data_IF_969896563944
#
_entry.id   IF_969896563944
#
_cell.length_a   1.000
_cell.length_b   1.000
_cell.length_c   1.000
_cell.angle_alpha   90.00
_cell.angle_beta   90.00
_cell.angle_gamma   90.00
#
_symmetry.space_group_name_H-M   'P 1'
#
loop_
_entity.id
_entity.type
_entity.pdbx_description
1 polymer ?
#
# COMPACT_ATOMS: atom_id res chain seq x y z
N UNK A 1 6.74 14.55 -3.17
CA UNK A 1 6.46 14.64 -4.42
C UNK A 1 6.81 16.28 -4.81
N UNK A 2 5.38 16.85 -4.20
CA UNK A 2 5.37 18.90 -4.83
C UNK A 2 6.44 19.53 -4.58
N UNK A 3 6.53 18.88 -2.99
CA UNK A 3 7.94 20.08 -1.90
C UNK A 3 9.12 19.22 -2.01
N UNK A 4 9.32 18.33 -2.13
CA UNK A 4 10.84 17.57 -2.18
C UNK A 4 11.03 16.96 -0.43
N UNK A 5 9.53 17.60 0.66
CA UNK A 5 10.49 16.62 1.94
C UNK A 5 8.57 16.62 2.49
N UNK A 6 8.69 16.08 3.84
CA UNK A 6 7.56 16.03 4.46
C UNK A 6 7.45 17.03 4.85
N UNK A 7 5.67 16.98 5.44
CA UNK A 7 5.17 18.40 5.53
C UNK A 7 5.18 18.55 6.88
N UNK A 8 5.71 18.12 7.36
CA UNK A 8 5.59 18.19 9.37
C UNK A 8 7.14 17.98 9.63
N UNK A 9 7.90 17.31 8.96
CA UNK A 9 9.47 17.34 9.23
C UNK A 9 10.34 18.72 9.78
N UNK A 10 11.28 18.42 10.89
CA UNK A 10 11.88 19.51 10.80
C UNK A 10 13.08 19.18 10.21
N UNK A 11 13.51 20.53 9.08
CA UNK A 11 14.85 19.74 8.47
C UNK A 11 15.51 20.16 9.27
N UNK A 12 15.87 20.67 10.02
CA UNK A 12 17.47 20.33 11.43
C UNK A 12 17.15 19.54 11.85
N UNK A 13 16.72 18.51 12.38
CA UNK A 13 16.52 17.03 13.13
C UNK A 13 15.36 16.88 12.91
N UNK A 14 15.43 15.85 11.65
CA UNK A 14 14.32 14.52 11.79
C UNK A 14 13.98 13.77 12.84
N UNK A 15 14.91 13.62 14.07
CA UNK A 15 15.13 12.64 15.22
C UNK A 15 13.97 13.27 15.97
N UNK A 16 13.89 14.65 16.10
CA UNK A 16 12.65 15.04 16.76
C UNK A 16 11.13 14.79 16.86
N UNK A 17 10.95 13.59 17.25
CA UNK A 17 9.56 13.12 17.06
C UNK A 17 8.74 14.08 17.74
N UNK A 18 8.74 14.60 19.30
CA UNK A 18 8.17 15.59 19.76
C UNK A 18 7.79 16.55 19.26
N UNK A 19 8.61 17.08 18.37
CA UNK A 19 8.32 18.32 17.49
C UNK A 19 7.19 18.07 16.75
N UNK A 20 7.80 17.22 15.61
CA UNK A 20 6.83 16.65 14.90
C UNK A 20 5.63 16.33 14.88
N UNK A 21 4.88 15.53 16.07
CA UNK A 21 4.11 15.24 16.70
C UNK A 21 3.33 16.15 16.65
N UNK A 22 4.33 17.37 17.57
CA UNK A 22 3.29 18.48 17.95
C UNK A 22 2.79 19.58 16.58
N UNK A 23 3.75 19.77 15.71
CA UNK A 23 3.16 20.39 13.84
C UNK A 23 2.15 19.30 13.50
N UNK A 24 2.60 17.73 13.36
CA UNK A 24 0.88 17.39 12.95
C UNK A 24 -0.26 17.49 13.64
N UNK A 25 -0.24 17.39 15.25
CA UNK A 25 -1.65 17.67 16.25
C UNK A 25 -1.85 19.24 15.62
N UNK A 26 -1.29 20.25 15.65
CA UNK A 26 -1.70 21.54 15.06
C UNK A 26 -1.83 21.53 13.66
N UNK A 27 -1.25 20.95 12.68
CA UNK A 27 -1.93 20.61 11.34
C UNK A 27 -0.98 22.18 10.61
N UNK A 28 0.49 22.40 11.42
CA UNK A 28 1.59 23.45 11.01
C UNK A 28 2.51 22.64 9.94
N UNK A 29 2.42 22.83 8.92
CA UNK A 29 3.23 22.95 7.66
C UNK A 29 3.08 24.45 6.66
N UNK A 30 3.87 24.38 6.07
CA UNK A 30 4.37 25.01 5.03
C UNK A 30 4.99 25.28 3.74
N UNK A 31 4.11 25.48 2.33
CA UNK A 31 4.62 25.43 1.13
C UNK A 31 5.70 26.65 1.01
N UNK A 32 6.79 26.27 0.66
CA UNK A 32 7.48 27.11 0.65
C UNK A 32 7.22 27.79 -1.17
N UNK A 33 7.73 29.17 -0.68
CA UNK A 33 7.58 30.35 -2.11
C UNK A 33 8.15 29.79 -3.55
N UNK A 34 9.39 29.09 -3.24
CA UNK A 34 9.90 28.62 -4.21
C UNK A 34 9.28 27.72 -5.48
N UNK A 35 8.25 26.54 -4.06
CA UNK A 35 7.11 25.56 -5.05
C UNK A 35 6.18 27.07 -5.94
N UNK A 36 5.80 26.45 -7.02
CA UNK A 36 4.63 27.02 -8.13
C UNK A 36 3.73 25.98 -7.68
N UNK A 37 2.54 26.50 -7.42
CA UNK A 37 1.76 25.18 -7.39
C UNK A 37 0.32 25.76 -7.61
N UNK A 38 -0.60 25.53 -8.77
CA UNK A 38 -1.95 25.59 -8.63
C UNK A 38 -2.53 26.27 -7.83
N UNK A 39 -4.07 26.86 -8.15
CA UNK A 39 -4.90 27.08 -6.85
C UNK A 39 -5.54 26.22 -6.11
N UNK A 40 -5.60 25.13 -7.39
CA UNK A 40 -6.74 23.44 -7.12
C UNK A 40 -5.77 22.69 -6.44
N UNK A 41 -4.43 22.84 -7.10
CA UNK A 41 -3.49 21.91 -5.42
C UNK A 41 -3.47 22.41 -3.95
N UNK A 42 -3.04 23.47 -4.19
CA UNK A 42 -3.17 24.55 -2.90
C UNK A 42 -4.33 24.09 -1.95
N UNK A 43 -5.79 24.11 -2.89
CA UNK A 43 -6.91 24.05 -2.33
C UNK A 43 -7.26 22.63 -1.67
N UNK A 44 -6.61 21.57 -2.51
CA UNK A 44 -6.73 20.20 -2.19
C UNK A 44 -6.11 19.81 -0.94
N UNK A 45 -4.49 20.18 -1.23
CA UNK A 45 -3.73 19.78 -0.01
C UNK A 45 -4.34 20.69 1.83
N UNK A 46 -5.07 21.77 1.46
CA UNK A 46 -5.44 22.16 2.62
C UNK A 46 -6.41 21.89 3.15
N UNK A 47 -7.47 20.94 1.97
CA UNK A 47 -8.66 20.14 2.80
C UNK A 47 -8.48 18.53 3.27
N UNK A 48 -6.94 18.05 2.99
CA UNK A 48 -6.54 16.55 3.04
C UNK A 48 -5.71 17.19 4.47
N UNK A 49 -4.98 18.34 4.62
CA UNK A 49 -4.35 18.62 5.86
C UNK A 49 -5.48 19.22 6.75
N UNK A 50 -6.43 18.57 7.38
CA UNK A 50 -7.26 19.12 8.71
C UNK A 50 -7.43 18.26 9.75
N UNK A 51 -7.20 18.54 10.98
CA UNK A 51 -6.89 18.50 12.15
C UNK A 51 -8.41 17.17 12.47
N UNK A 52 -9.49 17.81 12.66
CA UNK A 52 -10.01 16.87 12.55
C UNK A 52 -10.82 15.87 11.46
N UNK A 53 -10.73 14.68 11.72
CA UNK A 53 -10.87 13.47 10.39
C UNK A 53 -13.08 13.61 9.88
N UNK A 54 -13.31 14.14 10.39
CA UNK A 54 -14.96 14.15 9.92
C UNK A 54 -15.18 15.38 9.39
N UNK A 55 -14.04 16.31 9.24
CA UNK A 55 -14.32 17.58 8.24
C UNK A 55 -12.93 17.55 7.36
N UNK A 56 -12.20 16.27 7.84
CA UNK A 56 -11.36 16.30 6.08
C UNK A 56 -11.98 15.38 5.02
N UNK A 57 -11.24 16.10 3.55
CA UNK A 57 -12.04 15.62 2.82
C UNK A 57 -11.74 14.20 2.42
N UNK A 58 -13.30 13.35 1.86
CA UNK A 58 -13.18 12.31 1.94
C UNK A 58 -12.66 12.08 0.31
N UNK A 59 -12.58 10.21 0.37
CA UNK A 59 -11.81 9.93 -1.13
C UNK A 59 -12.86 9.78 -2.29
N UNK A 60 -13.75 10.14 -2.17
CA UNK A 60 -15.30 10.26 -2.96
C UNK A 60 -14.50 11.90 -3.77
N UNK A 61 -14.90 12.79 -2.77
CA UNK A 61 -14.12 13.97 -2.96
C UNK A 61 -13.25 14.14 -3.76
N UNK A 62 -12.15 13.65 -3.08
CA UNK A 62 -10.46 13.52 -3.87
C UNK A 62 -10.78 13.62 -5.35
N UNK A 63 -11.33 12.11 -5.89
CA UNK A 63 -11.25 11.83 -7.40
C UNK A 63 -12.44 13.22 -7.89
N UNK A 64 -13.09 13.41 -7.24
CA UNK A 64 -14.47 14.67 -8.28
C UNK A 64 -13.01 15.82 -8.13
N UNK A 65 -12.44 16.03 -7.71
CA UNK A 65 -11.55 16.94 -7.18
C UNK A 65 -10.79 18.05 -8.62
N UNK A 66 -11.20 18.54 -9.24
CA UNK A 66 -10.40 19.46 -10.38
C UNK A 66 -9.17 18.93 -10.41
N UNK A 67 -8.19 19.51 -9.31
CA UNK A 67 -6.94 19.21 -9.35
C UNK A 67 -6.49 17.27 -9.90
N UNK A 68 -7.35 16.58 -9.24
CA UNK A 68 -7.07 14.73 -9.40
C UNK A 68 -7.68 14.78 -10.74
N UNK A 69 -8.71 15.83 -11.53
CA UNK A 69 -9.47 15.03 -12.59
C UNK A 69 -8.49 15.80 -13.98
N UNK A 70 -7.36 16.78 -13.50
CA UNK A 70 -6.78 17.30 -15.28
C UNK A 70 -6.05 16.14 -15.17
N UNK A 71 -5.69 16.02 -16.55
CA UNK A 71 -5.06 15.11 -17.19
C UNK A 71 -5.31 13.67 -16.72
N UNK A 72 -6.45 12.52 -16.35
CA UNK A 72 -6.67 11.94 -15.42
C UNK A 72 -6.93 10.53 -16.82
N UNK A 73 -5.95 9.90 -16.90
CA UNK A 73 -6.27 8.92 -17.39
C UNK A 73 -7.59 8.14 -17.78
N UNK A 74 -7.85 7.72 -18.95
CA UNK A 74 -9.40 7.00 -19.65
C UNK A 74 -9.33 5.68 -18.66
N UNK A 75 -8.12 4.94 -18.44
CA UNK A 75 -8.02 3.87 -17.69
C UNK A 75 -8.27 4.31 -15.99
N UNK A 76 -7.80 5.06 -15.74
CA UNK A 76 -8.13 5.34 -14.25
C UNK A 76 -9.51 5.58 -13.82
N UNK A 77 -10.60 6.08 -15.11
CA UNK A 77 -11.81 6.80 -14.35
C UNK A 77 -12.46 5.52 -13.42
N UNK A 78 -13.45 5.65 -12.92
CA UNK A 78 -14.36 5.19 -12.28
C UNK A 78 -14.94 4.15 -13.09
N UNK A 79 -15.54 4.25 -14.28
CA UNK A 79 -16.12 3.65 -15.14
C UNK A 79 -15.28 2.60 -16.12
N UNK A 80 -13.89 3.14 -16.45
CA UNK A 80 -12.89 2.04 -16.71
C UNK A 80 -12.45 0.98 -15.39
N UNK A 81 -11.99 1.50 -14.52
CA UNK A 81 -12.26 0.66 -13.22
C UNK A 81 -13.16 -0.23 -12.77
N UNK A 82 -13.97 -0.07 -12.74
CA UNK A 82 -15.92 -1.05 -12.45
C UNK A 82 -15.69 -1.89 -13.52
N UNK A 83 -15.18 -1.41 -15.41
CA UNK A 83 -15.04 -2.75 -16.15
C UNK A 83 -13.57 -3.58 -15.72
N UNK A 84 -12.19 -2.95 -15.31
CA UNK A 84 -11.27 -3.65 -15.68
C UNK A 84 -11.67 -4.74 -13.81
N UNK A 85 -12.14 -3.91 -13.22
CA UNK A 85 -12.12 -4.94 -11.62
C UNK A 85 -13.31 -6.26 -11.94
N UNK A 86 -14.26 -6.29 -13.29
CA UNK A 86 -15.24 -7.04 -13.49
C UNK A 86 -13.96 -8.35 -14.60
N UNK A 87 -13.35 -7.97 -15.11
CA UNK A 87 -12.62 -8.62 -15.84
C UNK A 87 -11.30 -9.21 -14.69
N UNK A 88 -10.79 -8.21 -14.06
CA UNK A 88 -9.78 -9.00 -13.01
C UNK A 88 -10.59 -10.14 -11.76
N UNK A 89 -12.03 -9.59 -11.43
CA UNK A 89 -12.41 -11.13 -11.05
C UNK A 89 -12.45 -11.88 -11.17
N UNK A 90 -12.80 -11.64 -12.76
CA UNK A 90 -12.82 -13.01 -13.67
C UNK A 90 -11.74 -13.89 -14.02
N UNK A 91 -10.49 -12.74 -13.65
CA UNK A 91 -9.30 -13.67 -13.98
C UNK A 91 -8.06 -13.93 -12.63
N UNK A 92 -8.59 -13.32 -11.88
CA UNK A 92 -7.64 -12.87 -10.62
C UNK A 92 -7.86 -13.97 -9.56
N UNK A 93 -9.02 -14.16 -9.65
CA UNK A 93 -9.47 -15.67 -8.81
C UNK A 93 -8.79 -16.79 -9.43
N UNK A 94 -7.55 -17.00 -9.95
CA UNK A 94 -7.81 -18.79 -10.65
C UNK A 94 -7.71 -19.23 -9.96
N UNK A 95 -8.06 -19.15 -8.37
CA UNK A 95 -7.30 -20.38 -7.23
C UNK A 95 -9.14 -19.79 -7.19
N UNK A 96 -9.08 -21.63 -6.29
CA UNK A 96 -10.28 -20.65 -4.86
C UNK A 96 -10.04 -20.56 -3.57
N UNK A 97 -11.04 -20.45 -2.89
CA UNK A 97 -10.38 -20.15 -1.65
C UNK A 97 -10.28 -21.29 -0.39
N UNK A 98 -10.22 -22.52 -1.33
CA UNK A 98 -10.54 -23.97 -0.92
C UNK A 98 -9.15 -24.17 -1.21
N UNK A 99 -8.42 -24.22 -2.41
CA UNK A 99 -6.98 -24.05 -3.12
C UNK A 99 -5.87 -23.29 -1.70
N UNK A 100 -6.10 -22.30 -1.91
CA UNK A 100 -5.82 -21.24 -1.41
C UNK A 100 -5.09 -21.51 0.46
N UNK A 101 -6.64 -22.24 0.98
CA UNK A 101 -6.76 -22.72 2.28
C UNK A 101 -5.89 -23.71 2.50
N UNK A 102 -5.50 -24.61 1.35
CA UNK A 102 -4.92 -26.29 1.12
C UNK A 102 -3.32 -25.95 1.32
N UNK A 103 -2.79 -24.87 0.32
CA UNK A 103 -1.63 -24.07 0.02
C UNK A 103 -1.18 -23.68 1.59
N UNK A 104 -1.83 -23.08 1.92
CA UNK A 104 -1.36 -22.30 3.46
C UNK A 104 -1.46 -23.71 4.48
N UNK A 105 -2.16 -24.68 4.61
CA UNK A 105 -1.86 -25.48 5.31
C UNK A 105 -0.89 -26.61 4.83
N UNK A 106 -0.68 -26.98 3.41
CA UNK A 106 0.63 -27.59 3.42
C UNK A 106 1.39 -26.59 3.85
N UNK A 107 1.97 -25.77 4.03
CA UNK A 107 3.62 -24.76 3.80
C UNK A 107 3.62 -24.55 5.54
N UNK A 108 2.16 -25.01 5.85
CA UNK A 108 2.46 -25.11 8.18
C UNK A 108 3.62 -26.52 8.31
N UNK A 109 3.23 -27.39 7.27
CA UNK A 109 3.66 -28.74 7.47
C UNK A 109 5.51 -28.68 7.28
N UNK A 110 6.27 -28.90 7.66
CA UNK A 110 7.87 -29.37 7.49
C UNK A 110 8.00 -30.17 5.91
N UNK A 111 8.53 -30.29 5.13
CA UNK A 111 8.58 -31.17 4.07
C UNK A 111 9.35 -32.38 5.14
N UNK A 112 8.51 -33.45 5.34
CA UNK A 112 8.78 -34.73 5.46
C UNK A 112 9.63 -35.38 4.92
N UNK A 113 11.18 -35.02 4.22
CA UNK A 113 12.27 -35.77 3.77
C UNK A 113 11.82 -37.07 4.32
N UNK A 114 11.37 -37.88 3.75
CA UNK A 114 11.59 -39.11 3.20
C UNK A 114 12.73 -39.61 3.34
N UNK A 115 13.55 -39.42 4.40
CA UNK A 115 15.02 -39.69 4.48
C UNK A 115 15.36 -40.32 5.64
N UNK A 116 14.51 -40.79 6.38
CA UNK A 116 14.83 -41.99 7.50
C UNK A 116 14.95 -43.03 7.35
N UNK A 117 13.61 -43.57 6.01
CA UNK A 117 13.42 -45.08 6.25
C UNK A 117 14.50 -45.17 4.83
N UNK A 118 14.59 -44.42 4.07
CA UNK A 118 15.38 -44.76 2.59
C UNK A 118 17.11 -44.58 2.66
N UNK A 119 17.38 -44.52 4.03
CA UNK A 119 18.60 -44.64 4.62
C UNK A 119 18.97 -45.86 5.57
N UNK A 120 18.19 -46.28 6.26
CA UNK A 120 18.28 -47.36 7.26
C UNK A 120 17.63 -48.84 5.73
N UNK A 121 17.23 -48.71 5.12
CA UNK A 121 17.42 -49.57 3.53
C UNK A 121 18.57 -49.33 3.30
N UNK A 122 19.33 -49.04 2.58
CA UNK A 122 20.35 -48.80 1.88
C UNK A 122 21.78 -48.94 3.07
N UNK A 123 21.60 -48.82 4.15
CA UNK A 123 22.60 -49.29 5.15
C UNK A 123 22.41 -51.13 5.43
N UNK A 124 20.83 -51.25 5.66
CA UNK A 124 20.86 -53.07 5.64
C UNK A 124 21.25 -53.22 4.16
N UNK A 125 20.82 -53.08 3.41
CA UNK A 125 21.61 -53.47 2.21
C UNK A 125 23.38 -53.92 1.98
N UNK A 126 23.58 -52.37 2.56
CA UNK A 126 25.57 -52.46 2.88
C UNK A 126 25.75 -53.81 3.59
N UNK A 127 24.88 -53.76 4.56
CA UNK A 127 25.42 -54.74 6.05
C UNK A 127 25.60 -56.44 4.89
N UNK A 128 24.45 -56.71 4.23
CA UNK A 128 24.28 -58.09 3.23
C UNK A 128 25.19 -58.38 2.53
N UNK A 129 25.85 -57.35 1.89
CA UNK A 129 27.06 -57.65 0.80
C UNK A 129 28.38 -57.80 1.75
#
# INVERSE_FOLDING_TARGET
MLVGEFPFGDQKDLHNLKKIMNKIMLVQYKIPNTVHMSQDCSNLMSRIFVANPMRRITMREIKSHPWFLVNLPKESTKEAQDVFNIEENRISSLQSIEDIMNIVDEAKTLPTTSSSDQLEDLVETLKKM
#
